data_IF_638704464459
#
_entry.id   IF_638704464459
#
_cell.length_a   1.000
_cell.length_b   1.000
_cell.length_c   1.000
_cell.angle_alpha   90.00
_cell.angle_beta   90.00
_cell.angle_gamma   90.00
#
_symmetry.space_group_name_H-M   'P 1'
#
loop_
_entity.id
_entity.type
_entity.pdbx_description
1 polymer ?
#
# COMPACT_ATOMS: atom_id res chain seq x y z
N UNK A 1 -2.42 -16.24 -3.77
CA UNK A 1 -2.69 -15.01 -2.98
C UNK A 1 -1.46 -14.13 -2.76
N UNK A 2 -0.91 -13.27 -2.68
CA UNK A 2 0.34 -12.54 -2.33
C UNK A 2 -0.09 -11.53 -1.26
N UNK A 3 0.72 -11.41 -0.59
CA UNK A 3 0.57 -9.95 0.42
C UNK A 3 1.89 -9.27 0.35
N UNK A 4 2.03 -8.01 0.14
CA UNK A 4 3.31 -7.13 0.02
C UNK A 4 2.98 -6.11 1.19
N UNK A 5 4.04 -6.01 1.77
CA UNK A 5 4.66 -4.82 2.71
C UNK A 5 5.25 -3.76 2.28
N UNK A 6 4.74 -2.54 2.35
CA UNK A 6 5.03 -1.17 1.94
C UNK A 6 5.57 -0.29 3.16
N UNK A 7 6.90 0.27 3.63
CA UNK A 7 6.90 1.20 3.73
C UNK A 7 6.48 2.21 3.31
N UNK A 8 5.77 3.27 3.96
CA UNK A 8 4.88 4.58 3.03
C UNK A 8 5.29 5.54 4.23
N UNK A 9 5.13 6.82 3.98
CA UNK A 9 5.36 8.14 4.56
C UNK A 9 3.54 8.36 4.79
N UNK A 10 2.78 7.90 5.27
CA UNK A 10 1.29 8.12 5.31
C UNK A 10 1.53 8.28 6.82
N UNK A 11 0.99 9.26 7.68
CA UNK A 11 1.34 9.54 8.88
C UNK A 11 -0.10 9.97 10.10
N UNK A 12 -0.98 10.23 8.65
CA UNK A 12 -2.34 10.69 9.39
C UNK A 12 -3.43 10.00 9.32
N UNK A 13 -4.69 10.10 10.13
CA UNK A 13 -5.64 9.32 9.20
C UNK A 13 -6.58 9.84 8.17
N UNK A 14 -6.40 11.11 7.64
CA UNK A 14 -7.13 11.87 6.89
C UNK A 14 -6.48 11.90 5.55
N UNK A 15 -4.88 11.07 5.64
CA UNK A 15 -4.17 10.66 4.26
C UNK A 15 -3.74 9.04 3.95
N UNK A 16 -4.85 8.49 5.10
CA UNK A 16 -5.29 7.17 4.79
C UNK A 16 -6.52 7.58 3.38
N UNK A 17 -7.21 7.90 4.20
CA UNK A 17 -8.89 8.36 3.08
C UNK A 17 -8.66 8.71 1.99
N UNK A 18 -7.27 9.64 1.91
CA UNK A 18 -7.15 9.75 0.62
C UNK A 18 -6.73 8.90 -0.27
N UNK A 19 -5.88 7.71 0.16
CA UNK A 19 -4.82 6.97 -0.35
C UNK A 19 -6.23 5.94 -0.75
N UNK A 20 -7.09 5.62 0.16
CA UNK A 20 -8.25 4.83 0.15
C UNK A 20 -8.75 4.43 -1.16
N UNK A 21 -9.68 5.73 -1.58
CA UNK A 21 -10.04 5.68 -3.21
C UNK A 21 -8.98 5.04 -4.00
N UNK A 22 -7.79 5.20 -4.06
CA UNK A 22 -6.99 4.82 -4.88
C UNK A 22 -6.70 3.56 -4.92
N UNK A 23 -6.46 2.83 -3.83
CA UNK A 23 -6.65 1.52 -3.49
C UNK A 23 -7.71 0.43 -3.80
N UNK A 24 -9.30 1.27 -3.27
CA UNK A 24 -10.10 0.53 -3.68
C UNK A 24 -11.09 0.58 -4.66
N UNK A 25 -10.28 1.73 -5.78
CA UNK A 25 -10.68 1.82 -7.28
C UNK A 25 -9.76 0.70 -7.65
N UNK A 26 -8.79 -0.13 -7.58
CA UNK A 26 -8.23 -1.51 -7.99
C UNK A 26 -9.01 -2.46 -7.56
N UNK A 27 -9.38 -2.79 -8.67
CA UNK A 27 -10.41 -4.39 -8.27
C UNK A 27 -9.44 -5.25 -8.42
N UNK A 28 -8.13 -5.15 -8.25
CA UNK A 28 -6.92 -6.49 -8.57
C UNK A 28 -6.61 -6.35 -6.87
N UNK A 29 -6.73 -5.73 -5.94
CA UNK A 29 -6.49 -5.18 -4.17
C UNK A 29 -8.07 -5.97 -3.97
N UNK A 30 -7.33 -6.93 -2.94
CA UNK A 30 -8.40 -7.63 -2.34
C UNK A 30 -8.65 -7.92 -1.16
N UNK A 31 -7.86 -6.63 -0.02
CA UNK A 31 -7.89 -6.08 1.18
C UNK A 31 -6.09 -5.71 1.06
N UNK A 32 -6.66 -4.41 2.29
CA UNK A 32 -5.41 -3.40 1.77
C UNK A 32 -5.42 -2.82 3.43
N UNK A 33 -4.47 -2.42 4.42
CA UNK A 33 -4.31 -2.32 5.99
C UNK A 33 -3.00 -0.97 6.19
N UNK A 34 -2.99 -0.26 6.64
CA UNK A 34 -2.19 0.54 6.82
C UNK A 34 -1.96 0.78 8.44
N UNK A 35 -0.55 0.80 8.86
CA UNK A 35 -0.33 0.32 10.35
C UNK A 35 0.56 1.87 10.49
N UNK A 36 -0.04 3.07 10.69
CA UNK A 36 0.22 4.41 11.39
C UNK A 36 1.07 4.20 12.67
N UNK A 37 0.91 3.14 13.52
CA UNK A 37 1.33 2.49 15.10
C UNK A 37 2.87 2.42 14.66
N UNK A 38 3.34 2.00 13.70
CA UNK A 38 4.55 0.83 13.21
C UNK A 38 5.44 2.49 13.13
N UNK A 39 6.68 2.33 13.85
CA UNK A 39 7.74 3.39 13.34
C UNK A 39 8.29 3.61 11.81
N UNK A 40 7.33 2.24 10.45
CA UNK A 40 7.86 2.51 9.32
C UNK A 40 6.62 2.74 8.84
N UNK A 41 5.28 3.10 9.29
CA UNK A 41 3.99 3.14 8.72
C UNK A 41 3.83 2.20 7.49
N UNK A 42 3.53 0.80 7.85
CA UNK A 42 3.42 -0.04 7.32
C UNK A 42 2.64 -0.24 6.34
N UNK A 43 2.63 -0.06 5.22
CA UNK A 43 1.21 -0.93 4.09
C UNK A 43 1.05 -2.08 4.02
N UNK A 44 -0.28 -2.89 4.03
CA UNK A 44 -0.21 -4.28 3.74
C UNK A 44 -1.28 -4.16 2.72
N UNK A 45 -1.18 -4.86 1.57
CA UNK A 45 -1.76 -5.08 0.47
C UNK A 45 -1.89 -6.46 0.15
N UNK A 46 -3.02 -6.84 0.07
CA UNK A 46 -3.49 -8.28 -0.55
C UNK A 46 -3.91 -8.40 -2.17
N UNK A 47 -3.08 -9.29 -2.70
CA UNK A 47 -3.67 -9.46 -4.26
C UNK A 47 -3.10 -10.32 -4.57
N UNK A 48 -3.94 -11.16 -5.71
CA UNK A 48 -3.41 -12.39 -6.18
C UNK A 48 -2.99 -12.05 -7.62
N UNK A 49 -2.74 -10.85 -8.02
CA UNK A 49 -2.29 -10.33 -9.27
C UNK A 49 -1.37 -8.96 -9.45
N UNK A 50 -1.25 -8.29 -8.71
CA UNK A 50 -0.75 -7.30 -8.59
C UNK A 50 0.79 -7.35 -8.33
N UNK A 51 1.95 -6.64 -8.63
CA UNK A 51 2.97 -6.59 -8.31
C UNK A 51 3.50 -6.20 -7.38
N UNK A 52 4.72 -5.70 -6.31
CA UNK A 52 5.04 -5.15 -5.61
C UNK A 52 5.42 -3.48 -6.13
N UNK A 53 5.74 -3.57 -7.76
CA UNK A 53 6.18 -2.17 -8.52
C UNK A 53 4.98 -1.39 -8.84
N UNK A 54 3.42 -2.57 -9.46
CA UNK A 54 2.37 -1.98 -9.42
C UNK A 54 1.56 -0.88 -8.42
N UNK A 55 1.98 -1.86 -7.60
CA UNK A 55 0.88 -0.93 -5.63
C UNK A 55 2.20 0.08 -5.75
N UNK A 56 3.35 0.22 -5.85
CA UNK A 56 4.19 1.04 -5.34
C UNK A 56 3.83 2.14 -6.61
N UNK A 57 3.36 2.28 -7.66
CA UNK A 57 3.36 3.47 -9.12
C UNK A 57 1.35 4.09 -8.62
N UNK A 58 0.50 3.02 -8.12
CA UNK A 58 -0.37 3.35 -7.45
C UNK A 58 -0.23 4.65 -6.70
N UNK A 59 0.12 4.10 -5.56
CA UNK A 59 0.45 5.04 -4.11
C UNK A 59 1.38 6.13 -4.14
N UNK A 60 2.09 6.00 -5.86
CA UNK A 60 2.64 7.30 -6.05
C UNK A 60 2.02 7.98 -6.70
N UNK A 61 1.16 7.43 -7.69
CA UNK A 61 0.11 8.22 -8.48
C UNK A 61 -0.92 9.31 -6.97
N UNK A 62 -0.97 8.81 -6.07
CA UNK A 62 -1.78 9.23 -5.13
C UNK A 62 -1.07 9.96 -4.22
N UNK A 63 -0.05 10.51 -5.01
CA UNK A 63 1.17 11.54 -4.36
C UNK A 63 2.07 10.89 -3.28
N UNK A 64 1.63 9.72 -2.84
CA UNK A 64 2.77 9.20 -1.70
C UNK A 64 3.79 8.09 -1.98
N UNK A 65 5.00 8.36 -1.26
CA UNK A 65 5.59 7.24 -1.37
C UNK A 65 5.48 5.93 -0.52
N UNK A 66 5.53 4.94 -1.40
CA UNK A 66 5.51 3.13 -1.17
C UNK A 66 6.31 2.68 -1.34
N UNK A 67 7.35 1.95 -0.47
CA UNK A 67 8.88 1.25 -1.14
C UNK A 67 8.59 -0.04 -0.49
N UNK A 68 8.61 -1.02 -1.22
CA UNK A 68 8.68 -2.60 -0.86
C UNK A 68 9.80 -3.14 0.37
N UNK A 69 9.13 -3.41 1.30
CA UNK A 69 10.06 -4.19 2.59
C UNK A 69 9.82 -5.64 2.49
N UNK A 70 9.34 -6.08 2.07
CA UNK A 70 10.23 -7.88 1.68
C UNK A 70 9.32 -7.79 0.14
N UNK A 71 10.84 -8.10 -0.43
CA UNK A 71 10.80 -9.63 -1.68
C UNK A 71 11.06 -10.56 -0.88
N UNK A 72 11.02 -11.49 -0.31
CA UNK A 72 11.63 -13.02 0.02
C UNK A 72 11.62 -13.86 -1.27
N UNK A 73 12.99 -13.74 -1.73
CA UNK A 73 12.83 -14.70 -2.65
C UNK A 73 13.20 -16.05 -1.81
#
# INVERSE_FOLDING_TARGET
MNTYQFKTNIMCTGCIEKVTPYLESNNEIRSWHIDINDKNKILTIETDKLSSEIVTEIIKNAGYSAVPLQERR
#
